data_IF_693871292103
#
_entry.id   IF_693871292103
#
_cell.length_a   1.000
_cell.length_b   1.000
_cell.length_c   1.000
_cell.angle_alpha   90.00
_cell.angle_beta   90.00
_cell.angle_gamma   90.00
#
_symmetry.space_group_name_H-M   'P 1'
#
loop_
_entity.id
_entity.type
_entity.pdbx_description
1 polymer ?
#
# COMPACT_ATOMS: atom_id res chain seq x y z
N UNK A 1 9.12 33.53 2.49
CA UNK A 1 8.41 32.60 1.43
C UNK A 1 6.83 32.11 1.51
N UNK A 2 6.46 32.56 0.04
CA UNK A 2 5.38 32.59 -0.04
C UNK A 2 4.52 31.27 -0.29
N UNK A 3 3.83 30.71 0.78
CA UNK A 3 3.30 29.16 0.42
C UNK A 3 2.77 29.43 -0.86
N UNK A 4 3.00 28.47 -1.91
CA UNK A 4 2.04 27.96 -3.03
C UNK A 4 1.14 27.61 -2.71
N UNK A 5 -0.57 27.93 -3.27
CA UNK A 5 -1.53 27.25 -2.89
C UNK A 5 -1.64 25.87 -2.96
N UNK A 6 -1.78 24.96 -2.15
CA UNK A 6 -1.68 23.95 -2.00
C UNK A 6 -3.57 23.36 -2.52
N UNK A 7 -3.25 22.92 -3.79
CA UNK A 7 -4.69 22.36 -4.64
C UNK A 7 -5.70 21.28 -3.44
N UNK A 8 -6.68 21.22 -4.36
CA UNK A 8 -7.78 20.78 -3.47
C UNK A 8 -7.51 19.24 -3.75
N UNK A 9 -7.32 18.33 -2.43
CA UNK A 9 -6.84 16.63 -2.78
C UNK A 9 -8.01 16.37 -2.88
N UNK A 10 -9.55 17.02 -2.75
CA UNK A 10 -10.85 16.42 -3.24
C UNK A 10 -10.95 16.58 -4.70
N UNK A 11 -10.21 17.44 -5.77
CA UNK A 11 -10.14 17.48 -6.71
C UNK A 11 -9.81 16.66 -7.33
N UNK A 12 -8.78 15.54 -7.00
CA UNK A 12 -7.80 14.84 -7.34
C UNK A 12 -8.43 13.08 -6.79
N UNK A 13 -9.56 12.87 -6.53
CA UNK A 13 -9.80 11.60 -5.96
C UNK A 13 -10.08 10.79 -7.24
N UNK A 14 -10.61 11.07 -8.12
CA UNK A 14 -10.48 9.76 -9.16
C UNK A 14 -8.88 9.58 -9.72
N UNK A 15 -8.20 10.61 -9.85
CA UNK A 15 -6.24 10.06 -9.86
C UNK A 15 -5.83 9.13 -8.74
N UNK A 16 -5.92 9.75 -7.52
CA UNK A 16 -6.09 8.57 -6.41
C UNK A 16 -6.53 7.04 -6.39
N UNK A 17 -8.19 7.45 -7.03
CA UNK A 17 -8.44 5.83 -6.52
C UNK A 17 -7.58 4.82 -8.03
N UNK A 18 -7.18 5.30 -9.03
CA UNK A 18 -6.76 4.74 -10.27
C UNK A 18 -4.91 4.48 -9.41
N UNK A 19 -4.38 5.36 -8.51
CA UNK A 19 -2.95 4.99 -7.65
C UNK A 19 -3.35 3.74 -7.63
N UNK A 20 -4.47 3.64 -6.57
CA UNK A 20 -4.30 2.70 -5.33
C UNK A 20 -4.88 0.93 -6.02
N UNK A 21 -5.85 1.50 -6.85
CA UNK A 21 -6.26 0.16 -8.00
C UNK A 21 -5.17 -0.26 -8.47
N UNK A 22 -3.85 0.05 -9.10
CA UNK A 22 -3.42 -0.38 -9.67
C UNK A 22 -2.07 -0.72 -8.58
N UNK A 23 -1.67 -0.24 -7.31
CA UNK A 23 -1.18 -0.87 -6.30
C UNK A 23 -1.71 -1.95 -6.07
N UNK A 24 -3.24 -2.61 -6.14
CA UNK A 24 -3.78 -3.77 -5.55
C UNK A 24 -4.00 -4.55 -7.01
N UNK A 25 -4.26 -4.38 -7.86
CA UNK A 25 -4.06 -4.71 -9.03
C UNK A 25 -2.85 -6.02 -9.19
N UNK A 26 -1.95 -5.88 -8.94
CA UNK A 26 -1.07 -6.88 -8.59
C UNK A 26 -0.87 -7.98 -7.50
N UNK A 27 -2.31 -8.16 -6.66
CA UNK A 27 -2.46 -9.15 -5.57
C UNK A 27 -3.48 -9.27 -5.68
N UNK A 28 -4.56 -9.01 -6.57
CA UNK A 28 -5.60 -9.78 -7.05
C UNK A 28 -6.28 -10.45 -7.81
N UNK A 29 -6.09 -11.93 -7.34
CA UNK A 29 -6.43 -13.12 -8.54
C UNK A 29 -7.94 -12.36 -8.35
N UNK A 30 -8.50 -12.05 -9.65
CA UNK A 30 -9.75 -12.16 -9.94
C UNK A 30 -10.52 -13.56 -9.97
N UNK A 31 -10.73 -14.41 -8.95
CA UNK A 31 -11.81 -15.17 -8.89
C UNK A 31 -12.91 -14.51 -10.09
N UNK A 32 -13.37 -15.32 -11.12
CA UNK A 32 -14.09 -14.75 -12.05
C UNK A 32 -15.70 -14.80 -11.51
N UNK A 33 -15.76 -13.79 -11.53
CA UNK A 33 -17.40 -13.24 -11.23
C UNK A 33 -18.62 -13.81 -12.05
N UNK A 34 -19.38 -13.97 -12.09
CA UNK A 34 -20.51 -14.17 -13.05
C UNK A 34 -21.31 -12.88 -13.62
N UNK A 35 -20.91 -13.20 -14.88
CA UNK A 35 -21.07 -11.93 -15.78
C UNK A 35 -22.87 -11.21 -15.68
N UNK A 36 -23.71 -11.51 -14.90
CA UNK A 36 -24.81 -11.20 -15.03
C UNK A 36 -25.52 -10.35 -14.05
N UNK A 37 -24.55 -9.94 -13.23
CA UNK A 37 -24.52 -8.74 -11.72
C UNK A 37 -23.72 -8.12 -11.90
N UNK A 38 -24.13 -6.40 -11.74
CA UNK A 38 -22.79 -5.69 -11.36
C UNK A 38 -22.41 -6.25 -9.78
N UNK A 39 -21.50 -6.00 -9.47
CA UNK A 39 -21.02 -6.36 -7.96
C UNK A 39 -21.41 -5.06 -6.74
N UNK A 40 -21.66 -5.57 -5.76
CA UNK A 40 -22.03 -4.43 -4.99
C UNK A 40 -21.37 -5.09 -3.98
N UNK A 41 -20.75 -2.99 -3.10
CA UNK A 41 -19.87 -3.31 -2.40
C UNK A 41 -20.88 -3.57 -0.90
N UNK A 42 -20.02 -4.72 -0.39
CA UNK A 42 -20.54 -5.64 0.89
C UNK A 42 -19.86 -4.46 2.29
N UNK A 43 -19.09 -4.73 2.58
CA UNK A 43 -18.22 -4.45 3.15
C UNK A 43 -16.54 -3.84 3.03
N UNK A 44 -16.21 -3.09 3.82
CA UNK A 44 -14.99 -2.34 3.85
C UNK A 44 -13.65 -2.09 5.33
N UNK A 45 -12.34 -2.56 5.07
CA UNK A 45 -11.77 -2.71 6.14
C UNK A 45 -11.65 -1.31 6.89
N UNK A 46 -11.68 -2.00 8.36
CA UNK A 46 -11.15 -1.11 9.22
C UNK A 46 -10.07 -0.35 8.86
N UNK A 47 -8.62 -0.96 8.55
CA UNK A 47 -7.35 0.04 7.88
C UNK A 47 -7.66 0.65 7.32
N UNK A 48 -6.55 1.56 6.69
CA UNK A 48 -6.67 1.89 5.73
C UNK A 48 -5.33 2.05 5.28
N UNK A 49 -5.36 1.54 3.63
CA UNK A 49 -4.13 1.27 3.08
C UNK A 49 -3.76 2.78 2.42
N UNK A 50 -2.57 3.22 2.33
CA UNK A 50 -2.16 4.63 2.39
C UNK A 50 -0.94 3.98 1.68
N UNK A 51 -0.30 5.45 0.10
CA UNK A 51 0.95 5.09 -0.63
C UNK A 51 1.76 6.43 0.57
N UNK A 52 2.90 5.90 1.18
CA UNK A 52 3.68 6.82 1.71
C UNK A 52 5.14 7.48 1.11
N UNK A 53 5.56 8.48 1.12
CA UNK A 53 6.81 8.87 0.95
C UNK A 53 8.30 8.57 2.15
N UNK A 54 8.87 7.66 1.98
CA UNK A 54 10.00 7.67 2.76
C UNK A 54 11.27 7.62 2.32
N UNK A 55 12.15 8.51 3.25
CA UNK A 55 13.70 9.07 3.01
C UNK A 55 14.42 8.19 3.97
N UNK A 56 15.80 7.89 4.07
CA UNK A 56 17.01 7.51 4.58
C UNK A 56 16.88 8.36 6.37
N UNK A 57 17.19 8.47 6.81
CA UNK A 57 17.56 9.34 8.21
C UNK A 57 18.78 10.35 7.94
N UNK A 58 19.84 9.58 7.17
CA UNK A 58 20.45 10.61 6.63
C UNK A 58 20.17 12.18 5.89
N UNK A 59 19.13 11.47 4.55
CA UNK A 59 18.70 12.37 3.63
C UNK A 59 17.65 13.17 4.36
N UNK A 60 16.84 12.48 5.32
CA UNK A 60 15.90 13.28 6.16
C UNK A 60 16.76 14.18 6.93
N UNK A 61 17.59 14.47 7.36
CA UNK A 61 18.77 15.34 8.39
C UNK A 61 19.16 16.41 7.79
N UNK A 62 19.57 15.36 6.51
CA UNK A 62 20.52 16.77 5.37
C UNK A 62 19.46 17.99 4.77
N UNK A 63 18.15 17.65 4.57
CA UNK A 63 17.37 18.03 4.09
C UNK A 63 16.14 18.48 5.03
N UNK A 64 16.60 18.60 5.76
CA UNK A 64 15.13 18.92 6.91
C UNK A 64 14.23 18.40 6.52
N UNK A 65 13.63 17.13 6.68
CA UNK A 65 12.57 16.47 5.98
C UNK A 65 11.45 16.15 6.85
N UNK A 66 10.75 16.68 7.46
CA UNK A 66 9.72 16.07 8.22
C UNK A 66 8.20 15.61 7.69
N UNK A 67 7.87 16.23 6.64
CA UNK A 67 6.57 16.29 6.01
C UNK A 67 7.00 16.13 3.98
N UNK A 68 5.91 15.62 3.42
CA UNK A 68 5.96 15.29 2.37
C UNK A 68 5.67 16.98 1.18
N UNK A 69 5.32 17.64 2.12
CA UNK A 69 5.32 19.37 1.81
C UNK A 69 7.05 19.95 2.06
N UNK A 70 7.55 19.37 2.97
CA UNK A 70 9.21 19.62 2.64
C UNK A 70 9.92 19.55 1.55
N UNK A 71 9.63 18.28 0.82
CA UNK A 71 10.31 18.51 -1.00
C UNK A 71 9.87 19.41 -1.29
N UNK A 72 8.94 20.20 -1.45
CA UNK A 72 9.09 21.50 -1.74
C UNK A 72 10.15 22.69 -2.73
N UNK A 73 10.51 22.60 -3.76
CA UNK A 73 11.69 23.92 -4.24
C UNK A 73 12.93 23.11 -3.67
N UNK A 74 13.33 21.42 -3.80
CA UNK A 74 13.65 20.94 -3.20
C UNK A 74 13.74 19.45 -4.35
N UNK A 75 12.65 19.27 -4.80
CA UNK A 75 12.53 18.01 -5.56
C UNK A 75 13.20 18.03 -6.88
N UNK A 76 13.52 18.70 -7.48
CA UNK A 76 14.35 18.78 -8.97
C UNK A 76 15.43 18.37 -9.02
N UNK A 77 16.29 18.07 -7.63
CA UNK A 77 17.54 17.77 -7.53
C UNK A 77 17.43 15.96 -6.87
N UNK A 78 16.18 15.80 -6.79
CA UNK A 78 15.99 14.32 -6.04
C UNK A 78 16.06 13.51 -6.95
N UNK A 79 15.97 12.15 -6.42
CA UNK A 79 15.73 10.62 -7.61
C UNK A 79 14.96 10.01 -6.79
N UNK A 80 13.29 9.87 -7.54
CA UNK A 80 12.28 9.15 -6.88
C UNK A 80 12.64 7.78 -7.24
N UNK A 81 11.99 6.92 -6.76
CA UNK A 81 11.43 5.41 -7.01
C UNK A 81 10.07 5.04 -6.22
N UNK A 82 9.41 5.02 -7.44
CA UNK A 82 7.85 4.41 -7.02
C UNK A 82 7.56 2.79 -7.26
N UNK A 83 6.75 2.43 -6.38
CA UNK A 83 6.87 0.29 -6.27
C UNK A 83 6.72 -0.13 -7.69
N UNK A 84 6.60 -1.07 -8.05
CA UNK A 84 6.76 -1.64 -9.09
C UNK A 84 5.63 -0.95 -10.29
N UNK A 85 4.27 -1.77 -9.59
CA UNK A 85 2.77 -1.65 -10.27
C UNK A 85 2.67 0.05 -10.75
N UNK A 86 3.46 0.57 -9.88
CA UNK A 86 3.01 2.10 -10.41
C UNK A 86 4.32 2.77 -11.04
N UNK A 87 5.32 2.11 -11.79
CA UNK A 87 6.49 2.63 -12.77
C UNK A 87 5.76 3.21 -14.14
N UNK A 88 6.17 4.00 -14.70
CA UNK A 88 5.56 4.16 -16.15
C UNK A 88 5.98 2.69 -16.77
N UNK A 89 6.87 1.73 -16.67
CA UNK A 89 6.82 0.39 -18.06
C UNK A 89 5.71 -0.21 -16.94
N UNK A 90 4.89 -0.32 -15.96
CA UNK A 90 3.66 -0.89 -15.56
C UNK A 90 2.52 -0.42 -16.00
N UNK A 91 2.10 0.76 -15.64
CA UNK A 91 1.25 1.34 -15.84
C UNK A 91 1.41 2.68 -15.85
N UNK A 92 1.63 3.32 -16.97
CA UNK A 92 2.31 4.76 -17.33
C UNK A 92 0.85 5.80 -16.98
N UNK A 93 -0.41 5.44 -17.18
CA UNK A 93 -1.58 6.28 -16.68
C UNK A 93 -1.55 6.29 -14.68
N UNK A 94 -1.32 5.29 -14.07
CA UNK A 94 -0.89 5.51 -12.97
C UNK A 94 0.35 6.07 -12.46
N UNK A 95 1.22 5.80 -13.12
CA UNK A 95 2.05 6.62 -12.89
C UNK A 95 2.11 8.24 -13.21
N UNK A 96 1.88 8.12 -14.26
CA UNK A 96 1.41 9.57 -14.55
C UNK A 96 0.57 10.52 -13.77
N UNK A 97 -0.63 9.95 -13.17
CA UNK A 97 -1.07 10.29 -12.26
C UNK A 97 -0.74 10.79 -11.13
N UNK A 98 -0.36 10.13 -10.71
CA UNK A 98 0.66 10.11 -9.42
C UNK A 98 1.75 11.18 -9.53
N UNK A 99 2.26 11.23 -10.35
CA UNK A 99 3.52 12.62 -10.99
C UNK A 99 2.81 13.85 -10.52
N UNK A 100 1.65 13.42 -11.42
CA UNK A 100 1.09 15.32 -11.39
C UNK A 100 0.64 15.36 -10.09
N UNK A 101 -0.19 14.78 -9.30
CA UNK A 101 -0.29 14.55 -8.07
C UNK A 101 0.83 15.04 -6.88
N UNK A 102 1.98 14.79 -7.07
CA UNK A 102 2.93 15.47 -6.08
C UNK A 102 2.98 16.33 -6.60
N UNK A 103 3.39 16.80 -8.17
CA UNK A 103 3.20 18.29 -8.79
C UNK A 103 2.62 19.73 -7.99
N UNK A 104 1.36 19.14 -8.03
CA UNK A 104 -0.02 19.86 -7.67
C UNK A 104 0.18 20.03 -6.42
N UNK A 105 -0.11 18.89 -5.52
CA UNK A 105 0.02 19.18 -4.31
C UNK A 105 0.96 18.88 -3.29
N UNK A 106 2.16 18.73 -3.76
CA UNK A 106 3.30 18.78 -2.74
C UNK A 106 4.38 20.21 -3.48
N UNK A 107 4.22 20.38 -4.99
CA UNK A 107 4.80 21.17 -5.29
C UNK A 107 6.48 20.49 -5.79
N UNK A 108 6.37 19.10 -5.60
CA UNK A 108 7.71 18.25 -5.83
C UNK A 108 7.36 17.71 -7.31
N UNK A 109 8.54 17.90 -8.07
CA UNK A 109 8.65 17.16 -9.14
C UNK A 109 10.00 16.27 -9.63
N UNK A 110 10.34 15.57 -8.81
CA UNK A 110 11.63 14.77 -9.18
C UNK A 110 11.87 14.91 -10.87
N UNK A 111 13.61 15.05 -11.06
CA UNK A 111 14.07 15.30 -12.54
C UNK A 111 14.08 13.83 -12.73
N UNK A 112 14.09 12.92 -12.43
CA UNK A 112 14.67 10.99 -12.34
C UNK A 112 13.51 10.69 -11.76
N UNK A 113 12.81 9.61 -11.92
CA UNK A 113 12.39 8.66 -11.38
C UNK A 113 13.14 7.47 -11.59
N UNK A 114 13.54 6.45 -10.91
CA UNK A 114 14.34 5.35 -11.44
C UNK A 114 13.45 4.24 -12.18
N UNK A 115 13.65 3.92 -13.05
CA UNK A 115 12.93 2.65 -13.93
C UNK A 115 13.37 1.16 -13.40
N UNK A 116 12.44 0.46 -13.41
CA UNK A 116 12.64 -1.04 -13.83
C UNK A 116 13.14 -1.34 -12.36
N UNK A 117 13.29 -0.96 -11.00
CA UNK A 117 13.80 -0.97 -9.88
C UNK A 117 12.56 -1.85 -9.43
N UNK A 118 13.17 -3.26 -8.99
CA UNK A 118 12.02 -4.61 -8.12
C UNK A 118 12.29 -4.06 -6.82
N UNK A 119 12.78 -3.56 -6.04
CA UNK A 119 13.63 -3.22 -4.73
C UNK A 119 13.59 -1.66 -4.38
N UNK A 120 12.18 -0.84 -4.49
CA UNK A 120 12.30 0.70 -3.81
C UNK A 120 13.07 1.02 -2.67
N UNK A 121 13.04 -0.04 -1.75
CA UNK A 121 13.84 0.26 -0.75
C UNK A 121 15.18 0.56 -0.62
N UNK A 122 15.93 -0.86 -1.23
CA UNK A 122 17.56 -1.12 -1.20
C UNK A 122 17.83 -0.29 -2.41
N UNK A 123 16.86 0.80 -3.17
CA UNK A 123 17.56 2.03 -3.66
C UNK A 123 17.65 2.99 -3.20
N UNK A 124 16.77 3.42 -2.18
CA UNK A 124 17.03 4.23 -1.23
C UNK A 124 17.73 4.04 -0.19
N UNK A 125 18.10 2.82 0.40
CA UNK A 125 18.75 2.27 1.17
C UNK A 125 20.94 2.97 0.52
N UNK A 126 20.39 2.97 -1.00
CA UNK A 126 21.89 2.59 -1.56
C UNK A 126 22.61 3.91 -1.89
N UNK A 127 21.69 4.81 -1.48
CA UNK A 127 21.60 6.14 -2.32
C UNK A 127 21.50 6.21 -3.59
N UNK A 128 20.92 5.80 -4.43
CA UNK A 128 20.39 5.58 -5.58
C UNK A 128 19.15 6.42 -6.02
N UNK A 129 18.37 6.23 -4.89
CA UNK A 129 16.95 7.65 -4.79
C UNK A 129 17.27 7.87 -3.78
N UNK A 130 16.98 9.62 -3.27
CA UNK A 130 16.44 9.92 -2.38
C UNK A 130 15.32 9.72 -1.39
N UNK A 131 14.20 9.66 -2.51
CA UNK A 131 12.51 9.38 -2.20
C UNK A 131 12.30 8.32 -2.54
N UNK A 132 11.83 7.10 -1.88
CA UNK A 132 10.74 6.28 -2.32
C UNK A 132 9.33 6.25 -1.79
N UNK A 133 8.55 5.75 -2.60
CA UNK A 133 7.39 5.64 -2.52
C UNK A 133 6.51 4.39 -1.72
N UNK A 134 6.50 3.79 -1.49
CA UNK A 134 6.03 2.46 -0.68
C UNK A 134 4.52 2.21 0.21
N UNK A 135 3.70 1.39 0.14
CA UNK A 135 2.63 1.14 1.09
C UNK A 135 3.24 1.64 2.30
N UNK A 136 2.13 2.09 3.06
CA UNK A 136 2.33 2.61 4.76
C UNK A 136 2.25 1.51 5.43
N UNK A 137 1.72 0.12 4.88
CA UNK A 137 2.26 -1.05 5.56
C UNK A 137 3.30 -2.16 5.29
N UNK A 138 4.16 -1.41 4.52
CA UNK A 138 5.47 -1.75 4.01
C UNK A 138 6.53 -2.26 4.93
N UNK A 139 6.56 -3.37 5.40
CA UNK A 139 7.57 -3.95 6.62
C UNK A 139 8.98 -3.36 6.00
N UNK A 140 9.21 -3.37 5.59
CA UNK A 140 10.92 -3.10 5.20
C UNK A 140 11.00 -1.19 5.68
N UNK A 141 9.77 -0.60 5.51
CA UNK A 141 9.75 0.93 6.33
C UNK A 141 10.49 0.83 7.71
N UNK A 142 10.29 0.13 8.35
CA UNK A 142 10.62 -0.73 9.96
C UNK A 142 12.22 -1.24 10.21
N UNK A 143 12.28 -2.28 9.25
CA UNK A 143 13.38 -3.46 8.94
C UNK A 143 14.39 -2.25 8.89
N UNK A 144 14.16 -1.19 7.16
CA UNK A 144 15.70 -0.68 6.85
C UNK A 144 15.77 0.64 7.79
N UNK A 145 14.92 1.17 8.88
CA UNK A 145 14.78 2.16 9.53
C UNK A 145 14.79 3.31 8.60
N UNK A 146 13.92 3.16 7.98
CA UNK A 146 13.22 4.54 6.78
C UNK A 146 12.70 5.40 7.72
N UNK A 147 12.28 6.81 7.17
CA UNK A 147 11.74 7.68 8.25
C UNK A 147 10.48 8.53 6.91
N UNK A 148 9.03 8.09 7.53
CA UNK A 148 8.17 8.15 6.80
C UNK A 148 7.85 9.63 7.01
N UNK A 149 7.79 10.08 5.89
CA UNK A 149 7.20 11.81 5.77
C UNK A 149 5.73 11.50 6.19
N UNK A 150 5.90 12.94 6.89
CA UNK A 150 4.44 12.90 7.33
C UNK A 150 3.63 13.64 6.22
N UNK A 151 2.14 13.39 5.59
CA UNK A 151 1.03 13.54 4.80
C UNK A 151 -0.01 14.56 5.20
N UNK A 152 0.32 15.19 6.19
CA UNK A 152 -1.15 15.68 6.28
C UNK A 152 -1.88 16.67 5.56
N UNK A 153 -1.17 16.73 4.56
CA UNK A 153 -2.44 17.65 3.13
C UNK A 153 -3.29 16.75 2.26
N UNK A 154 -2.60 15.32 2.59
CA UNK A 154 -3.29 14.00 1.54
C UNK A 154 -2.63 13.97 0.09
N UNK A 155 -1.41 14.29 0.21
CA UNK A 155 -1.01 14.73 -1.33
C UNK A 155 -0.50 12.74 -1.79
N UNK A 156 -0.32 12.32 -1.26
CA UNK A 156 -0.68 10.82 -1.79
C UNK A 156 -2.08 10.13 -1.57
N UNK A 157 -1.89 8.82 -2.45
CA UNK A 157 -3.33 8.24 -2.15
C UNK A 157 -3.23 7.38 -1.50
N UNK A 158 -4.83 7.59 -0.35
CA UNK A 158 -5.46 6.68 0.61
C UNK A 158 -6.70 5.76 0.28
N UNK A 159 -6.49 4.93 0.62
CA UNK A 159 -7.63 4.23 0.55
C UNK A 159 -8.64 3.14 1.31
N UNK A 160 -9.58 2.48 1.47
CA UNK A 160 -9.58 1.28 1.94
C UNK A 160 -9.81 -0.11 0.56
N UNK A 161 -9.77 -1.27 1.43
CA UNK A 161 -10.37 -2.30 0.83
C UNK A 161 -11.53 -2.28 1.02
N UNK A 162 -12.04 -2.56 -0.02
CA UNK A 162 -13.31 -3.15 -0.13
C UNK A 162 -13.76 -3.98 -0.31
N UNK A 163 -14.60 -5.21 -0.22
CA UNK A 163 -15.12 -6.04 -0.46
C UNK A 163 -16.55 -6.32 -1.20
N UNK A 164 -15.90 -6.74 -2.64
CA UNK A 164 -17.29 -6.42 -4.07
C UNK A 164 -18.15 -8.12 -3.68
N UNK A 165 -19.19 -8.29 -4.31
CA UNK A 165 -19.65 -9.20 -4.65
C UNK A 165 -21.08 -9.28 -4.89
N UNK A 166 -21.80 -10.45 -5.46
CA UNK A 166 -23.39 -10.32 -5.52
C UNK A 166 -24.37 -10.42 -4.62
N UNK A 167 -24.59 -9.61 -4.11
CA UNK A 167 -26.05 -9.86 -2.75
C UNK A 167 -27.22 -11.51 -3.25
N UNK A 168 -27.78 -11.42 -4.39
CA UNK A 168 -28.03 -12.30 -4.88
C UNK A 168 -27.43 -13.91 -4.97
N UNK A 169 -25.79 -14.02 -4.70
CA UNK A 169 -25.45 -15.39 -4.43
C UNK A 169 -24.87 -15.24 -3.27
N UNK A 170 -24.71 -14.65 -2.20
CA UNK A 170 -24.40 -14.64 -0.68
C UNK A 170 -25.45 -14.68 0.44
N UNK A 171 -25.73 -15.13 1.45
CA UNK A 171 -26.61 -15.48 2.13
C UNK A 171 -26.41 -14.84 3.80
N UNK A 172 -27.12 -14.46 4.48
CA UNK A 172 -27.03 -13.25 5.49
C UNK A 172 -25.30 -13.77 6.47
N UNK A 173 -25.47 -14.61 6.12
CA UNK A 173 -24.17 -16.08 7.22
C UNK A 173 -22.86 -15.80 6.41
N UNK A 174 -22.70 -15.24 5.20
CA UNK A 174 -21.29 -14.78 4.43
C UNK A 174 -21.65 -13.34 4.61
N UNK A 175 -22.28 -13.22 4.32
CA UNK A 175 -22.25 -11.56 4.37
C UNK A 175 -21.48 -10.75 5.76
N UNK A 176 -22.44 -11.35 6.76
CA UNK A 176 -22.23 -11.28 8.13
C UNK A 176 -20.59 -11.91 8.35
N UNK A 177 -19.69 -12.55 8.28
CA UNK A 177 -18.32 -13.39 8.04
C UNK A 177 -17.10 -12.79 7.60
N UNK A 178 -18.25 -11.98 6.27
CA UNK A 178 -17.31 -10.74 5.10
C UNK A 178 -17.33 -9.67 6.04
N UNK A 179 -18.28 -9.26 6.97
CA UNK A 179 -18.35 -8.10 7.92
C UNK A 179 -17.21 -7.98 8.77
N UNK A 180 -17.17 -9.25 9.66
CA UNK A 180 -16.54 -9.12 10.70
C UNK A 180 -15.00 -9.58 10.28
N UNK A 181 -14.73 -9.77 8.92
CA UNK A 181 -13.40 -10.08 8.11
C UNK A 181 -12.87 -8.80 8.20
N UNK A 182 -13.53 -7.99 7.22
CA UNK A 182 -12.82 -6.30 7.19
C UNK A 182 -12.97 -5.42 8.47
N UNK A 183 -14.14 -5.82 9.08
CA UNK A 183 -13.64 -4.83 10.14
C UNK A 183 -12.48 -5.54 11.39
N UNK A 184 -12.28 -6.45 11.62
CA UNK A 184 -10.82 -6.84 11.65
C UNK A 184 -9.55 -6.84 11.38
N UNK A 185 -9.72 -6.30 9.92
CA UNK A 185 -8.94 -5.83 8.91
C UNK A 185 -8.48 -4.26 9.18
N UNK A 186 -7.83 -4.36 10.27
CA UNK A 186 -7.27 -2.55 10.83
C UNK A 186 -5.81 -2.20 10.01
N UNK A 187 -5.14 -1.69 10.57
CA UNK A 187 -3.58 -0.86 10.42
C UNK A 187 -2.51 -1.97 10.70
N UNK A 188 -3.13 -2.77 11.86
CA UNK A 188 -2.14 -3.62 11.88
C UNK A 188 -2.41 -5.09 11.36
N UNK A 189 -3.62 -5.17 11.29
CA UNK A 189 -3.83 -6.16 10.12
C UNK A 189 -3.27 -6.70 8.72
N UNK A 190 -3.51 -5.20 8.62
CA UNK A 190 -2.53 -5.16 6.78
C UNK A 190 -0.98 -5.42 7.45
N UNK A 191 -0.99 -5.07 8.22
CA UNK A 191 0.92 -4.60 7.84
C UNK A 191 1.24 -6.10 8.17
N UNK A 192 0.80 -7.05 9.16
CA UNK A 192 0.98 -8.00 9.32
C UNK A 192 0.56 -8.85 8.19
N UNK A 193 -0.46 -9.07 7.04
CA UNK A 193 -0.88 -9.79 6.48
C UNK A 193 0.12 -9.17 5.22
N UNK A 194 0.88 -8.38 5.13
CA UNK A 194 1.74 -7.58 3.97
C UNK A 194 3.34 -8.45 4.77
N UNK A 195 4.00 -8.69 5.88
CA UNK A 195 4.83 -9.13 6.28
C UNK A 195 4.66 -10.78 6.25
N UNK A 196 3.52 -11.58 6.62
CA UNK A 196 3.66 -12.60 6.28
C UNK A 196 3.61 -13.01 4.30
N UNK A 197 3.05 -12.27 3.88
CA UNK A 197 3.29 -12.40 1.92
C UNK A 197 4.86 -11.94 1.53
N UNK A 198 5.54 -10.94 2.24
CA UNK A 198 6.78 -10.43 1.67
C UNK A 198 7.75 -10.63 2.62
N UNK A 199 7.74 -10.59 3.81
CA UNK A 199 9.06 -10.91 4.57
C UNK A 199 10.18 -12.01 4.18
N UNK A 200 10.99 -11.72 5.05
CA UNK A 200 12.12 -13.13 5.30
C UNK A 200 11.54 -14.00 4.45
N UNK A 201 10.51 -14.95 5.07
CA UNK A 201 10.09 -16.45 4.95
C UNK A 201 8.64 -16.23 4.34
N UNK A 202 7.61 -16.25 3.03
CA UNK A 202 7.01 -15.30 2.77
C UNK A 202 6.33 -16.98 2.41
N UNK A 203 4.98 -16.62 2.81
CA UNK A 203 4.11 -17.52 2.90
C UNK A 203 3.24 -17.52 1.84
N UNK A 204 2.61 -18.43 0.71
CA UNK A 204 1.58 -18.23 -0.29
C UNK A 204 0.23 -17.44 0.58
N UNK A 205 -0.19 -16.61 -0.39
CA UNK A 205 -1.14 -15.46 0.04
C UNK A 205 -2.51 -16.27 0.53
N UNK A 206 -2.86 -17.73 0.29
CA UNK A 206 -4.29 -18.49 0.88
C UNK A 206 -3.05 -18.94 2.33
N UNK A 207 -2.21 -19.10 1.99
CA UNK A 207 -1.86 -19.68 3.54
C UNK A 207 -1.76 -18.35 4.80
N UNK A 208 -0.93 -17.43 4.61
CA UNK A 208 -0.87 -16.21 4.90
C UNK A 208 -2.52 -16.12 5.57
N UNK A 209 -3.54 -15.79 4.62
CA UNK A 209 -4.82 -15.56 5.02
C UNK A 209 -5.48 -16.32 5.94
N UNK A 210 -5.30 -17.73 5.98
CA UNK A 210 -5.75 -18.50 6.78
C UNK A 210 -5.23 -18.78 7.97
N UNK A 211 -3.70 -18.62 8.26
CA UNK A 211 -3.06 -18.31 9.26
C UNK A 211 -3.58 -16.74 10.01
N UNK A 212 -3.18 -15.86 9.18
CA UNK A 212 -4.37 -14.71 10.07
C UNK A 212 -5.54 -14.60 10.53
N UNK A 213 -6.38 -15.52 9.53
CA UNK A 213 -8.05 -15.26 9.95
C UNK A 213 -7.73 -16.60 11.48
N UNK A 214 -7.07 -17.05 11.55
CA UNK A 214 -6.70 -18.09 12.93
C UNK A 214 -6.22 -17.25 13.95
N UNK A 215 -5.45 -16.69 13.73
CA UNK A 215 -4.66 -16.15 14.76
C UNK A 215 -5.78 -14.93 15.45
N UNK A 216 -6.68 -14.40 14.53
CA UNK A 216 -7.26 -13.62 14.94
C UNK A 216 -8.88 -14.50 15.40
N UNK A 217 -9.07 -15.44 15.61
CA UNK A 217 -10.11 -16.05 15.98
C UNK A 217 -11.18 -16.21 15.09
N UNK A 218 -11.18 -15.72 14.06
CA UNK A 218 -12.09 -15.62 12.66
C UNK A 218 -12.69 -17.13 12.04
N UNK A 219 -11.49 -17.96 12.31
CA UNK A 219 -11.70 -19.55 11.45
C UNK A 219 -10.98 -20.04 12.79
N UNK A 220 -11.33 -21.31 12.86
CA UNK A 220 -10.71 -22.58 13.86
C UNK A 220 -9.52 -22.86 13.08
N UNK A 221 -8.66 -23.41 14.04
CA UNK A 221 -7.59 -23.56 13.37
C UNK A 221 -7.37 -25.16 12.53
N UNK A 222 -6.87 -25.99 11.92
CA UNK A 222 -7.25 -27.31 11.30
C UNK A 222 -5.96 -27.64 12.23
N UNK A 223 -6.64 -29.10 12.17
CA UNK A 223 -6.38 -30.30 13.32
C UNK A 223 -4.92 -30.49 13.01
N UNK A 224 -4.74 -30.45 11.57
CA UNK A 224 -3.07 -31.08 11.33
C UNK A 224 -2.07 -29.84 11.91
N UNK A 225 -2.64 -28.60 12.09
CA UNK A 225 -1.57 -27.40 12.41
C UNK A 225 -0.76 -27.78 13.69
N UNK A 226 -1.81 -28.64 14.57
CA UNK A 226 -1.30 -28.84 15.96
C UNK A 226 -0.58 -29.67 16.23
N UNK A 227 0.06 -31.09 15.17
CA UNK A 227 0.38 -32.38 14.77
C UNK A 227 2.18 -31.71 15.46
N UNK A 228 2.37 -32.13 16.05
CA UNK A 228 4.02 -31.99 17.04
C UNK A 228 4.30 -32.80 15.83
N UNK A 229 5.46 -31.84 15.01
CA UNK A 229 6.67 -32.98 14.02
C UNK A 229 7.33 -33.55 14.88
N UNK A 230 7.09 -34.78 14.59
CA UNK A 230 8.04 -35.81 15.29
C UNK A 230 8.89 -35.51 16.18
N UNK A 231 9.18 -35.63 17.43
CA UNK A 231 10.15 -35.46 17.77
C UNK A 231 11.76 -36.22 17.73
N UNK A 232 12.64 -35.11 17.67
CA UNK A 232 13.36 -34.95 16.67
C UNK A 232 14.60 -35.87 17.99
N UNK A 233 14.75 -37.09 17.57
CA UNK A 233 15.81 -37.98 19.21
C UNK A 233 16.76 -38.68 18.11
#
# INVERSE_FOLDING_TARGET
PTALPVGDPAADAPAAGRVLETLLAGQTSAAGTPQDEAPAALSSSAGVLRLTAVVTQTTAARLELESITDLNGRCESLTAVAPPPLTAAADPDAATALRARLDRLAGCRPETWLADTEDPTAAVVADEAQVALLTGTDPEIDASTLVPLEDDGRVLPEGRLTAVGSAATLDDDAERRIAEVMSALDGDGLRELERLTTGDDPLPPAEAAQYWLVDHGLEDAPEDWFVPRGSWF
#
